data_IF_798335479309
#
_entry.id   IF_798335479309
#
_cell.length_a   1.000
_cell.length_b   1.000
_cell.length_c   1.000
_cell.angle_alpha   90.00
_cell.angle_beta   90.00
_cell.angle_gamma   90.00
#
_symmetry.space_group_name_H-M   'P 1'
#
loop_
_entity.id
_entity.type
_entity.pdbx_description
1 polymer ?
#
# COMPACT_ATOMS: atom_id res chain seq x y z
N UNK A 1 0.36 14.80 -9.25
CA UNK A 1 1.24 14.21 -8.21
C UNK A 1 2.44 13.79 -7.87
N UNK A 2 3.15 14.18 -7.08
CA UNK A 2 4.83 14.21 -6.66
C UNK A 2 5.10 13.31 -5.62
N UNK A 3 6.38 13.20 -5.19
CA UNK A 3 7.02 12.50 -4.07
C UNK A 3 7.50 13.45 -3.17
N UNK A 4 6.72 13.73 -2.01
CA UNK A 4 6.55 14.41 -0.67
C UNK A 4 7.99 14.62 -0.39
N UNK A 5 7.82 14.97 1.08
CA UNK A 5 9.15 15.11 1.98
C UNK A 5 8.64 13.20 2.70
N UNK A 6 7.94 12.99 3.02
CA UNK A 6 7.36 11.36 3.58
C UNK A 6 7.69 11.75 4.91
N UNK A 7 7.82 12.50 6.07
CA UNK A 7 8.07 12.81 7.28
C UNK A 7 6.87 13.27 7.96
N UNK A 8 6.01 12.53 7.97
CA UNK A 8 4.60 13.03 8.83
C UNK A 8 4.71 12.19 9.86
N UNK A 9 4.83 12.35 11.00
CA UNK A 9 4.78 11.40 12.32
C UNK A 9 3.73 11.64 12.96
N UNK A 10 2.77 10.10 12.87
CA UNK A 10 1.41 10.27 13.89
C UNK A 10 1.78 9.75 15.47
N UNK A 11 1.12 10.34 16.28
CA UNK A 11 1.21 10.02 17.55
C UNK A 11 -0.13 9.96 18.17
N UNK A 12 -0.10 9.60 19.36
CA UNK A 12 -1.31 9.53 19.96
C UNK A 12 -1.22 10.56 21.31
N UNK A 13 -2.29 11.21 21.53
CA UNK A 13 -1.90 12.52 22.76
C UNK A 13 -2.17 11.26 23.73
N UNK A 14 -2.33 12.24 25.03
CA UNK A 14 -2.83 11.81 26.51
C UNK A 14 -4.12 11.43 26.35
N UNK A 15 -5.38 11.82 25.34
CA UNK A 15 -6.72 11.68 25.57
C UNK A 15 -6.63 10.49 24.82
N UNK A 16 -6.06 9.80 23.80
CA UNK A 16 -5.71 8.97 22.65
C UNK A 16 -6.40 9.27 21.52
N UNK A 17 -6.24 10.41 21.44
CA UNK A 17 -6.61 11.07 19.74
C UNK A 17 -5.32 10.81 19.31
N UNK A 18 -5.31 11.08 17.81
CA UNK A 18 -4.47 10.94 16.85
C UNK A 18 -3.99 12.47 16.71
N UNK A 19 -2.67 12.54 16.85
CA UNK A 19 -1.77 13.86 16.14
C UNK A 19 -0.86 13.45 15.10
N UNK A 20 -0.69 14.46 14.16
CA UNK A 20 0.04 14.14 12.88
C UNK A 20 0.80 15.75 13.19
N UNK A 21 2.13 15.22 13.19
CA UNK A 21 3.40 16.40 13.10
C UNK A 21 3.64 16.00 11.36
N UNK A 22 3.64 17.20 10.96
CA UNK A 22 3.75 17.10 9.56
C UNK A 22 3.88 18.41 9.02
N UNK A 23 5.33 18.72 8.53
CA UNK A 23 5.38 20.06 7.86
C UNK A 23 5.75 20.03 6.28
N UNK A 24 5.08 20.63 5.73
CA UNK A 24 5.35 20.61 4.30
C UNK A 24 6.35 21.50 3.56
N UNK A 25 7.02 22.08 4.19
CA UNK A 25 8.41 23.08 4.56
C UNK A 25 9.62 22.21 3.47
N UNK A 26 9.75 20.73 3.88
CA UNK A 26 10.78 20.05 2.80
C UNK A 26 10.19 19.21 1.88
N UNK A 27 9.08 19.81 1.51
CA UNK A 27 8.17 19.39 0.21
C UNK A 27 8.54 20.83 -0.81
N UNK A 28 8.72 21.92 -0.09
CA UNK A 28 7.72 23.06 -1.02
C UNK A 28 8.80 22.82 -2.63
N UNK A 29 9.73 22.20 -2.72
CA UNK A 29 11.10 22.25 -4.15
C UNK A 29 10.04 21.93 -4.93
N UNK A 30 9.13 20.99 -4.84
CA UNK A 30 8.37 19.75 -5.45
C UNK A 30 7.23 20.77 -5.87
N UNK A 31 6.93 21.22 -4.84
CA UNK A 31 5.33 22.39 -5.30
C UNK A 31 5.39 23.17 -6.20
N UNK A 32 7.11 23.75 -6.29
CA UNK A 32 7.17 25.10 -6.91
C UNK A 32 7.75 24.33 -7.89
N UNK A 33 8.38 23.50 -8.17
CA UNK A 33 8.45 22.86 -9.70
C UNK A 33 7.35 22.74 -10.61
N UNK A 34 6.04 22.22 -9.60
CA UNK A 34 5.04 21.74 -10.40
C UNK A 34 4.11 22.86 -10.32
N UNK A 35 4.10 23.98 -9.67
CA UNK A 35 3.18 25.20 -9.75
C UNK A 35 4.19 25.62 -11.01
N UNK A 36 5.33 25.62 -11.22
CA UNK A 36 5.89 26.11 -13.00
C UNK A 36 5.81 25.76 -13.82
N UNK A 37 5.40 24.30 -13.66
CA UNK A 37 4.83 23.22 -15.09
C UNK A 37 3.41 23.59 -15.63
N UNK A 38 2.71 23.83 -14.28
CA UNK A 38 1.41 24.25 -14.46
C UNK A 38 0.96 25.22 -15.48
N UNK A 39 2.05 26.39 -14.56
CA UNK A 39 2.27 27.85 -15.38
C UNK A 39 2.15 27.93 -16.75
N UNK A 40 3.42 27.54 -17.27
CA UNK A 40 3.67 27.49 -18.40
C UNK A 40 2.96 26.39 -19.77
N UNK A 41 2.19 25.13 -18.94
CA UNK A 41 1.01 24.74 -19.28
C UNK A 41 -0.03 25.61 -20.19
N UNK A 42 -0.42 26.11 -19.04
CA UNK A 42 -1.13 27.22 -19.26
C UNK A 42 -1.11 28.34 -19.88
N UNK A 43 -0.46 28.68 -20.22
CA UNK A 43 -0.12 29.78 -20.99
C UNK A 43 0.55 29.70 -22.46
N UNK A 44 0.78 28.71 -22.88
CA UNK A 44 0.66 27.82 -24.03
C UNK A 44 -0.25 27.48 -24.41
N UNK A 45 -1.71 26.88 -23.58
CA UNK A 45 -2.78 26.79 -24.29
C UNK A 45 -3.54 27.51 -24.12
N UNK A 46 -3.18 28.90 -24.18
CA UNK A 46 -3.92 30.49 -23.99
C UNK A 46 -4.90 30.50 -22.51
N UNK A 47 -4.36 29.86 -21.86
CA UNK A 47 -5.03 30.02 -20.36
C UNK A 47 -4.70 30.91 -18.97
N UNK A 48 -4.95 30.94 -18.29
CA UNK A 48 -4.82 31.78 -16.96
C UNK A 48 -4.56 31.25 -16.01
N UNK A 49 -3.58 31.10 -15.13
CA UNK A 49 -3.43 30.49 -13.38
C UNK A 49 -3.88 30.97 -12.72
N UNK A 50 -5.01 30.28 -12.10
CA UNK A 50 -5.65 30.57 -10.83
C UNK A 50 -5.26 30.10 -9.59
N UNK A 51 -4.69 30.04 -8.57
CA UNK A 51 -4.29 29.51 -7.52
C UNK A 51 -5.31 29.57 -6.29
N UNK A 52 -5.72 28.55 -5.92
CA UNK A 52 -6.12 28.07 -4.81
C UNK A 52 -6.57 29.06 -3.28
N UNK A 53 -7.55 29.46 -3.25
CA UNK A 53 -6.86 30.66 -2.19
C UNK A 53 -6.48 30.16 -0.73
N UNK A 54 -6.17 28.39 -0.60
CA UNK A 54 -5.65 27.83 0.16
C UNK A 54 -4.34 27.82 0.48
N UNK A 55 -4.08 28.22 -1.07
CA UNK A 55 -2.62 27.78 -1.25
C UNK A 55 -1.82 29.26 -1.26
N UNK A 56 -2.99 30.11 -1.36
CA UNK A 56 -2.01 31.81 -0.76
C UNK A 56 -1.24 31.59 0.42
N UNK A 57 -0.73 33.48 0.43
CA UNK A 57 -0.39 33.62 1.67
C UNK A 57 -1.24 34.72 2.42
N UNK A 58 -1.67 34.20 3.20
CA UNK A 58 -1.11 33.32 4.90
C UNK A 58 -1.67 31.88 5.06
N UNK A 59 -2.68 31.61 3.71
CA UNK A 59 -3.38 30.19 4.68
C UNK A 59 -1.80 28.89 4.09
N UNK A 60 -1.38 29.14 3.20
CA UNK A 60 -0.48 27.82 2.66
C UNK A 60 -0.67 26.79 3.29
N UNK A 61 -2.01 26.20 3.16
CA UNK A 61 -2.67 24.99 3.46
C UNK A 61 -2.47 24.17 2.46
N UNK A 62 -2.05 23.15 2.57
CA UNK A 62 -1.83 21.45 1.33
C UNK A 62 -3.47 20.75 2.13
N UNK A 63 -3.67 20.18 0.98
CA UNK A 63 -4.77 19.24 1.19
C UNK A 63 -4.16 17.95 0.52
N UNK A 64 -4.09 17.24 1.25
CA UNK A 64 -4.20 15.69 0.62
C UNK A 64 -5.24 14.58 0.61
N UNK A 65 -6.00 14.26 -0.51
CA UNK A 65 -6.42 12.96 -0.34
C UNK A 65 -6.13 11.30 -0.21
N UNK A 66 -4.48 11.59 -0.34
CA UNK A 66 -3.99 10.26 -0.23
C UNK A 66 -2.97 10.27 1.23
N UNK A 67 -3.28 9.61 2.47
CA UNK A 67 -2.72 9.75 3.66
C UNK A 67 -2.01 8.49 3.72
N UNK A 68 -0.92 8.38 3.10
CA UNK A 68 0.06 7.37 3.35
C UNK A 68 0.77 6.72 4.31
N UNK A 69 0.97 6.11 5.26
CA UNK A 69 2.27 5.86 6.36
C UNK A 69 1.68 5.34 7.53
N UNK A 70 2.87 5.70 8.31
CA UNK A 70 2.22 5.31 9.44
C UNK A 70 2.61 3.60 10.17
N UNK A 71 2.25 2.87 9.31
CA UNK A 71 2.76 0.77 9.60
C UNK A 71 3.05 0.75 8.48
N UNK A 72 4.61 1.29 7.92
CA UNK A 72 5.52 0.86 6.40
C UNK A 72 5.73 -0.39 7.35
N UNK A 73 5.96 -0.94 5.30
CA UNK A 73 6.18 -2.05 5.35
C UNK A 73 8.11 -2.31 5.55
N UNK A 74 8.70 -3.12 6.04
CA UNK A 74 10.26 -3.15 6.19
C UNK A 74 10.45 -4.44 5.86
N UNK A 75 11.65 -4.89 5.51
CA UNK A 75 12.97 -6.08 5.54
C UNK A 75 13.01 -6.60 6.99
N UNK A 76 13.16 -5.78 8.13
CA UNK A 76 13.39 -5.99 9.38
C UNK A 76 12.42 -5.03 10.33
N UNK A 77 12.43 -6.03 11.54
CA UNK A 77 11.80 -5.69 12.77
C UNK A 77 12.36 -4.54 12.69
N UNK A 78 13.86 -3.95 13.01
CA UNK A 78 14.00 -3.01 13.67
C UNK A 78 13.64 -1.20 12.65
N UNK A 79 13.37 -2.00 11.60
CA UNK A 79 13.45 -0.70 10.76
C UNK A 79 12.10 -0.23 10.20
N UNK A 80 10.89 -1.32 10.80
CA UNK A 80 9.26 -0.47 10.46
C UNK A 80 7.90 -1.55 11.51
N UNK A 81 7.30 -1.62 10.82
CA UNK A 81 5.75 -2.21 11.17
C UNK A 81 5.37 -3.46 10.96
N UNK A 82 5.80 -3.67 9.93
CA UNK A 82 4.78 -5.12 9.41
C UNK A 82 6.20 -5.31 8.26
N UNK A 83 5.84 -6.85 8.26
CA UNK A 83 7.18 -7.10 7.12
C UNK A 83 5.96 -7.40 5.69
N UNK A 84 7.07 -8.03 4.59
CA UNK A 84 6.19 -8.11 3.47
C UNK A 84 5.13 -8.54 2.93
N UNK A 85 5.00 -9.64 4.09
CA UNK A 85 3.27 -10.32 4.24
C UNK A 85 2.33 -9.37 5.09
N UNK A 86 2.40 -8.31 5.56
CA UNK A 86 1.85 -7.66 6.32
C UNK A 86 1.26 -8.06 7.92
N UNK A 87 2.43 -9.08 8.45
CA UNK A 87 2.51 -8.90 9.63
C UNK A 87 3.57 -8.37 10.46
N UNK A 88 2.70 -7.57 11.89
CA UNK A 88 3.46 -7.00 12.56
C UNK A 88 4.69 -7.67 13.45
N UNK A 89 5.52 -7.49 13.10
CA UNK A 89 6.57 -7.66 13.62
C UNK A 89 6.80 -7.57 15.31
N UNK A 90 6.82 -9.03 16.02
CA UNK A 90 6.98 -9.41 16.97
C UNK A 90 6.49 -8.76 18.54
N UNK A 91 6.40 -8.65 19.61
CA UNK A 91 6.18 -7.74 20.75
C UNK A 91 7.18 -6.90 20.37
N UNK A 92 6.36 -5.07 20.46
CA UNK A 92 6.59 -3.96 20.57
C UNK A 92 7.37 -3.65 20.97
N UNK A 93 9.20 -3.25 20.11
CA UNK A 93 10.05 -2.70 20.02
C UNK A 93 10.07 -1.46 20.05
N UNK A 94 10.63 -0.66 20.31
CA UNK A 94 10.82 1.17 19.92
C UNK A 94 11.45 0.86 18.57
N UNK A 95 10.63 1.00 17.57
CA UNK A 95 11.35 0.86 15.98
C UNK A 95 12.60 2.26 16.02
N UNK A 96 13.76 1.63 15.55
CA UNK A 96 14.92 2.35 15.87
C UNK A 96 14.94 3.14 14.19
N UNK A 97 14.19 4.47 14.71
CA UNK A 97 14.63 5.28 13.33
C UNK A 97 13.23 4.61 12.09
N UNK A 98 12.27 5.49 12.21
CA UNK A 98 11.27 5.79 11.07
C UNK A 98 11.77 6.09 9.90
N UNK A 99 12.79 4.83 8.67
CA UNK A 99 13.38 5.45 7.80
C UNK A 99 12.51 6.08 7.06
N UNK A 100 12.46 7.29 6.86
CA UNK A 100 11.97 8.31 5.57
C UNK A 100 12.07 7.88 4.51
N UNK A 101 13.05 6.96 3.99
CA UNK A 101 13.19 6.60 2.88
C UNK A 101 13.23 5.64 2.21
N UNK A 102 11.67 4.94 3.16
CA UNK A 102 11.12 3.53 2.65
C UNK A 102 10.09 3.68 1.82
N UNK A 103 10.12 2.50 0.62
CA UNK A 103 9.54 2.92 -0.79
C UNK A 103 7.95 3.00 -0.79
N UNK A 104 7.47 2.17 0.10
CA UNK A 104 6.13 1.55 -0.30
C UNK A 104 4.84 3.10 -0.18
N UNK A 105 5.05 4.08 0.70
CA UNK A 105 3.98 5.13 0.47
C UNK A 105 4.26 6.16 -0.49
N UNK A 106 5.36 5.87 -1.18
CA UNK A 106 5.65 7.57 -2.23
C UNK A 106 5.24 6.60 -3.96
N UNK A 107 3.64 6.65 -3.62
CA UNK A 107 2.93 6.23 -5.11
C UNK A 107 2.95 7.93 -5.73
N UNK A 108 3.78 8.16 -6.82
CA UNK A 108 3.38 9.03 -7.74
C UNK A 108 2.41 9.15 -8.73
N UNK A 109 1.31 7.70 -8.41
CA UNK A 109 -0.16 7.92 -9.19
C UNK A 109 -1.42 7.57 -7.77
N UNK A 110 -1.95 7.57 -8.45
CA UNK A 110 -3.04 7.15 -7.41
C UNK A 110 -3.32 5.54 -6.45
N UNK A 111 -2.72 5.98 -5.56
CA UNK A 111 -2.57 4.71 -4.31
C UNK A 111 -3.68 3.72 -4.24
N UNK A 112 -4.89 3.52 -4.66
CA UNK A 112 -6.22 2.84 -4.61
C UNK A 112 -6.15 1.58 -5.25
N UNK A 113 -5.03 1.54 -5.98
CA UNK A 113 -4.81 -0.08 -6.88
C UNK A 113 -3.80 -0.50 -6.71
N UNK A 114 -2.77 -0.22 -6.13
CA UNK A 114 -1.61 -0.53 -4.80
C UNK A 114 -2.19 -0.80 -3.85
N UNK A 115 -3.27 0.24 -2.86
CA UNK A 115 -3.46 -0.64 -1.75
C UNK A 115 -4.57 -2.08 -2.40
N UNK A 116 -5.05 -2.17 -2.94
CA UNK A 116 -5.79 -3.27 -3.59
C UNK A 116 -5.26 -4.68 -3.94
N UNK A 117 -4.28 -4.41 -4.48
CA UNK A 117 -3.04 -5.38 -5.11
C UNK A 117 -2.27 -5.66 -3.84
N UNK A 118 -1.70 -4.86 -2.95
CA UNK A 118 -0.98 -5.22 -1.85
C UNK A 118 -2.02 -5.95 -0.51
N UNK A 119 -3.37 -5.64 -0.51
CA UNK A 119 -4.35 -6.31 -0.02
C UNK A 119 -5.11 -7.66 -0.22
N UNK A 120 -4.96 -7.61 -1.51
CA UNK A 120 -5.12 -9.15 -2.13
C UNK A 120 -3.67 -9.80 -2.21
N UNK A 121 -2.87 -9.48 -2.07
CA UNK A 121 -1.23 -10.43 -1.61
C UNK A 121 -1.33 -10.81 -0.10
N UNK A 122 -1.33 -9.44 0.67
CA UNK A 122 -1.41 -10.24 2.22
C UNK A 122 -2.79 -10.88 2.72
N UNK A 123 -3.85 -10.85 2.32
CA UNK A 123 -4.77 -12.28 2.33
C UNK A 123 -4.65 -13.27 1.66
N UNK A 124 -3.70 -13.20 0.61
CA UNK A 124 -3.55 -14.43 0.08
C UNK A 124 -2.63 -15.31 0.93
N UNK A 125 -1.72 -14.51 1.86
CA UNK A 125 -0.92 -15.21 2.72
C UNK A 125 -1.27 -15.91 3.55
N UNK A 126 -2.49 -14.72 4.37
CA UNK A 126 -3.52 -14.97 5.84
C UNK A 126 -3.94 -16.29 5.70
N UNK A 127 -4.56 -16.51 4.25
CA UNK A 127 -5.55 -17.80 4.52
C UNK A 127 -4.92 -18.63 3.63
N UNK A 128 -3.85 -18.92 3.00
CA UNK A 128 -2.89 -19.90 2.45
C UNK A 128 -1.73 -20.43 2.98
N UNK A 129 -1.24 -19.01 3.34
CA UNK A 129 0.30 -19.05 3.84
C UNK A 129 0.96 -19.00 2.67
N UNK A 130 0.99 -19.27 1.41
CA UNK A 130 1.83 -18.64 0.10
C UNK A 130 1.56 -17.72 -1.09
N UNK A 131 2.44 -17.27 -1.54
CA UNK A 131 2.60 -16.44 -2.71
C UNK A 131 1.43 -16.39 -3.76
N UNK A 132 0.84 -15.16 -4.44
CA UNK A 132 -0.04 -15.31 -5.25
C UNK A 132 1.07 -16.25 -6.82
N UNK A 133 0.24 -16.92 -7.35
CA UNK A 133 0.88 -18.07 -8.16
C UNK A 133 1.35 -18.99 -7.71
N UNK A 134 1.26 -19.31 -7.10
CA UNK A 134 2.02 -20.79 -6.66
C UNK A 134 0.80 -21.54 -6.46
N UNK A 135 0.40 -22.39 -7.73
CA UNK A 135 -0.17 -23.40 -7.68
C UNK A 135 -0.14 -24.40 -6.80
N UNK A 136 -1.08 -24.74 -5.99
CA UNK A 136 -1.04 -26.44 -5.40
C UNK A 136 -0.82 -27.57 -6.81
N UNK A 137 0.35 -28.05 -6.37
CA UNK A 137 -0.20 -29.52 -7.83
C UNK A 137 -1.28 -29.65 -7.22
N UNK A 138 -1.86 -30.19 -8.71
CA UNK A 138 -3.47 -30.19 -8.83
C UNK A 138 -3.19 -31.44 -8.07
N UNK A 139 -4.43 -32.06 -7.49
CA UNK A 139 -4.55 -33.26 -6.76
C UNK A 139 -4.61 -34.13 -7.57
N UNK A 140 -3.86 -35.37 -8.06
CA UNK A 140 -4.06 -36.43 -8.73
C UNK A 140 -5.61 -37.01 -8.35
N UNK A 141 -6.68 -36.85 -9.09
CA UNK A 141 -8.14 -37.31 -9.11
C UNK A 141 -7.27 -39.26 -8.53
N UNK A 142 -7.77 -39.29 -7.48
CA UNK A 142 -7.58 -40.81 -6.88
C UNK A 142 -8.16 -41.77 -7.99
N UNK A 143 -7.02 -43.09 -8.18
CA UNK A 143 -7.70 -43.71 -9.49
C UNK A 143 -9.09 -44.21 -9.31
N UNK A 144 -9.80 -44.08 -10.06
CA UNK A 144 -11.25 -44.40 -9.98
C UNK A 144 -11.12 -46.02 -9.66
N UNK A 145 -12.22 -45.94 -8.49
CA UNK A 145 -12.34 -47.43 -8.15
C UNK A 145 -12.76 -48.20 -9.37
N UNK A 146 -11.87 -49.26 -9.89
CA UNK A 146 -12.83 -50.41 -10.89
C UNK A 146 -13.83 -50.49 -10.13
N UNK A 147 -15.00 -50.89 -10.69
CA UNK A 147 -16.20 -51.28 -10.58
C UNK A 147 -16.16 -52.67 -11.19
N UNK A 148 -16.05 -53.46 -9.92
CA UNK A 148 -15.70 -54.59 -10.12
C UNK A 148 -16.98 -55.42 -10.71
N UNK A 149 -17.19 -54.90 -12.09
CA UNK A 149 -18.35 -56.10 -12.65
C UNK A 149 -18.61 -57.51 -11.71
N UNK A 150 -19.24 -57.75 -11.25
CA UNK A 150 -19.51 -59.09 -11.18
C UNK A 150 -20.00 -60.21 -12.17
N UNK A 151 -19.41 -61.32 -12.16
CA UNK A 151 -19.80 -62.11 -13.33
C UNK A 151 -21.09 -62.70 -13.33
N UNK A 152 -21.79 -61.96 -14.46
CA UNK A 152 -23.21 -62.27 -15.23
C UNK A 152 -23.15 -64.36 -15.16
N UNK A 153 -23.80 -64.56 -14.02
CA UNK A 153 -24.46 -65.34 -13.51
C UNK A 153 -25.34 -66.36 -14.76
N UNK A 154 -23.96 -66.92 -15.89
CA UNK A 154 -24.71 -67.70 -17.03
C UNK A 154 -25.39 -69.31 -15.94
N UNK A 155 -26.48 -69.19 -16.84
CA UNK A 155 -27.25 -70.10 -16.11
C UNK A 155 -26.97 -71.90 -16.02
N UNK A 156 -27.32 -72.59 -15.35
CA UNK A 156 -27.36 -73.91 -15.53
C UNK A 156 -28.65 -74.32 -15.35
N UNK A 157 -29.99 -74.87 -15.57
CA UNK A 157 -30.72 -76.30 -15.96
C UNK A 157 -31.86 -76.04 -15.49
#
# INVERSE_FOLDING_TARGET
>A
MGTDAGDGVMSLDDRGDIDLDWDPAGSMEMFLEMEQGFQELSEAAGGHDLRSLLWQWPFRRLLTAHPLGGCVMSDRADDDVVNDRGEVWGPPRPVRGRRRDHPPARSRVNPSMTITALSERVAQWMVHGRELGDRRPAARPAPAAALQLAPDAAGVG
#
